data_IF_273780702169
#
_entry.id   IF_273780702169
#
_cell.length_a   1.000
_cell.length_b   1.000
_cell.length_c   1.000
_cell.angle_alpha   90.00
_cell.angle_beta   90.00
_cell.angle_gamma   90.00
#
_symmetry.space_group_name_H-M   'P 1'
#
loop_
_entity.id
_entity.type
_entity.pdbx_description
1 polymer ?
#
# COMPACT_ATOMS: atom_id res chain seq x y z
N UNK A 1 -23.69 41.13 -0.56
CA UNK A 1 -24.21 40.14 -1.30
C UNK A 1 -22.61 39.17 -1.70
N UNK A 2 -21.93 40.24 -2.27
CA UNK A 2 -19.97 39.43 -2.68
C UNK A 2 -19.25 38.50 -1.03
N UNK A 3 -19.92 39.10 -0.24
CA UNK A 3 -19.42 38.68 1.15
C UNK A 3 -20.51 37.11 1.35
N UNK A 4 -21.69 37.36 1.34
CA UNK A 4 -22.66 35.98 1.50
C UNK A 4 -22.07 35.09 0.27
N UNK A 5 -21.67 35.43 -0.50
CA UNK A 5 -21.61 33.97 -1.90
C UNK A 5 -19.95 33.79 -1.77
N UNK A 6 -18.65 34.66 -1.25
CA UNK A 6 -17.56 33.92 -0.79
C UNK A 6 -17.73 33.24 0.54
N UNK A 7 -18.64 33.31 1.41
CA UNK A 7 -18.88 32.32 2.83
C UNK A 7 -19.38 30.84 1.88
N UNK A 8 -20.38 31.00 0.99
CA UNK A 8 -20.91 29.86 0.60
C UNK A 8 -20.35 28.79 -0.26
N UNK A 9 -18.71 29.66 -1.04
CA UNK A 9 -18.51 29.47 -2.20
C UNK A 9 -17.21 28.60 -0.73
N UNK A 10 -16.83 29.02 0.37
CA UNK A 10 -16.19 28.14 0.88
C UNK A 10 -16.65 27.49 1.49
N UNK A 11 -17.52 27.14 2.16
CA UNK A 11 -18.37 26.41 3.03
C UNK A 11 -18.68 24.99 1.71
N UNK A 12 -18.79 25.08 0.56
CA UNK A 12 -19.15 24.44 -0.69
C UNK A 12 -17.65 23.57 -0.94
N UNK A 13 -16.93 24.38 -0.92
CA UNK A 13 -15.13 23.77 -1.26
C UNK A 13 -14.95 23.01 0.20
N UNK A 14 -15.07 23.19 1.27
CA UNK A 14 -14.69 22.64 2.53
C UNK A 14 -16.08 21.44 2.60
N UNK A 15 -16.58 21.48 2.56
CA UNK A 15 -17.34 19.92 2.61
C UNK A 15 -17.29 19.29 1.20
N UNK A 16 -17.01 19.58 -0.33
CA UNK A 16 -16.66 18.65 -1.05
C UNK A 16 -15.48 18.07 -0.85
N UNK A 17 -14.28 19.15 -0.26
CA UNK A 17 -12.71 18.47 0.09
C UNK A 17 -13.10 17.34 1.15
N UNK A 18 -13.92 17.42 2.05
CA UNK A 18 -13.72 16.20 3.12
C UNK A 18 -15.24 15.59 3.03
N UNK A 19 -15.83 15.64 1.93
CA UNK A 19 -16.29 13.99 1.16
C UNK A 19 -15.32 13.24 0.33
N UNK A 20 -14.56 14.38 -0.51
CA UNK A 20 -13.82 13.51 -0.95
C UNK A 20 -12.73 12.45 0.27
N UNK A 21 -11.76 13.48 0.67
CA UNK A 21 -11.44 12.70 2.02
C UNK A 21 -12.13 11.53 2.68
N UNK A 22 -13.07 11.64 3.24
CA UNK A 22 -13.93 10.46 3.71
C UNK A 22 -13.51 9.45 2.65
N UNK A 23 -14.23 9.47 1.45
CA UNK A 23 -14.06 8.41 0.40
C UNK A 23 -12.79 7.83 0.20
N UNK A 24 -11.86 8.65 0.14
CA UNK A 24 -10.26 8.01 -0.25
C UNK A 24 -9.66 7.20 1.06
N UNK A 25 -10.38 7.96 2.46
CA UNK A 25 -9.68 6.82 3.74
C UNK A 25 -10.35 6.06 3.90
N UNK A 26 -11.72 5.80 3.74
CA UNK A 26 -12.49 4.77 3.69
C UNK A 26 -12.35 3.77 2.55
N UNK A 27 -12.14 3.88 1.35
CA UNK A 27 -11.85 3.06 -0.08
C UNK A 27 -10.30 2.14 0.69
N UNK A 28 -8.96 3.11 1.30
CA UNK A 28 -8.17 2.83 1.30
C UNK A 28 -8.07 1.54 3.04
N UNK A 29 -9.17 1.79 3.26
CA UNK A 29 -9.09 0.43 4.65
C UNK A 29 -9.51 -0.24 4.03
N UNK A 30 -10.89 -0.40 2.99
CA UNK A 30 -11.60 -1.40 2.42
C UNK A 30 -10.95 -2.37 2.06
N UNK A 31 -9.60 -1.65 0.90
CA UNK A 31 -8.57 -2.18 -0.02
C UNK A 31 -7.55 -3.44 1.45
N UNK A 32 -7.34 -2.37 1.82
CA UNK A 32 -6.48 -3.08 3.15
C UNK A 32 -7.21 -4.52 3.77
N UNK A 33 -8.53 -4.10 4.14
CA UNK A 33 -9.31 -5.29 4.99
C UNK A 33 -9.41 -6.55 3.76
N UNK A 34 -9.66 -6.17 2.81
CA UNK A 34 -9.86 -7.27 1.45
C UNK A 34 -8.88 -8.08 1.34
N UNK A 35 -7.40 -7.34 1.25
CA UNK A 35 -6.44 -8.08 1.08
C UNK A 35 -5.65 -8.71 1.75
N UNK A 36 -5.49 -7.99 2.96
CA UNK A 36 -4.67 -8.31 4.28
C UNK A 36 -4.50 -9.63 4.49
N UNK A 37 -5.50 -10.80 3.83
CA UNK A 37 -5.53 -12.10 4.02
C UNK A 37 -4.43 -12.93 3.62
N UNK A 38 -4.74 -12.66 2.14
CA UNK A 38 -3.92 -13.01 1.02
C UNK A 38 -2.89 -12.73 0.83
N UNK A 39 -2.72 -11.43 1.07
CA UNK A 39 -1.08 -10.78 1.35
C UNK A 39 -0.17 -11.60 2.38
N UNK A 40 -0.73 -11.35 3.48
CA UNK A 40 -0.27 -12.74 4.40
C UNK A 40 0.15 -14.14 4.39
N UNK A 41 -0.77 -14.69 3.42
CA UNK A 41 -0.78 -15.84 2.87
C UNK A 41 0.31 -15.98 1.89
N UNK A 42 0.74 -15.05 0.90
CA UNK A 42 1.27 -15.36 -0.07
C UNK A 42 2.89 -14.63 0.49
N UNK A 43 2.89 -13.65 1.64
CA UNK A 43 4.37 -13.76 1.69
C UNK A 43 5.08 -14.70 3.21
N UNK A 44 3.80 -15.60 3.81
CA UNK A 44 4.26 -17.11 4.24
C UNK A 44 4.87 -17.91 3.13
N UNK A 45 4.38 -18.03 1.73
CA UNK A 45 5.04 -18.92 0.66
C UNK A 45 6.15 -18.06 0.31
N UNK A 46 6.27 -17.02 0.45
CA UNK A 46 7.75 -16.09 0.35
C UNK A 46 9.33 -17.11 1.32
N UNK A 47 9.78 -18.15 0.42
CA UNK A 47 11.38 -18.66 0.46
C UNK A 47 12.54 -18.00 1.63
N UNK A 48 12.61 -16.43 1.48
CA UNK A 48 13.05 -15.62 1.94
C UNK A 48 12.77 -15.49 3.45
N UNK A 49 11.41 -15.86 3.67
CA UNK A 49 10.81 -15.28 5.13
C UNK A 49 11.46 -16.12 6.09
N UNK A 50 11.72 -17.55 5.80
CA UNK A 50 12.81 -18.21 7.09
C UNK A 50 14.45 -18.10 6.99
N UNK A 51 14.86 -17.49 5.68
CA UNK A 51 16.04 -16.82 5.65
C UNK A 51 16.18 -15.59 6.58
N UNK A 52 15.49 -14.81 6.69
CA UNK A 52 15.20 -13.83 7.49
C UNK A 52 14.69 -14.00 9.16
N UNK A 53 15.05 -15.16 9.28
CA UNK A 53 14.83 -15.90 10.54
C UNK A 53 13.21 -15.61 11.39
N UNK A 54 12.63 -15.36 10.25
CA UNK A 54 10.99 -15.16 10.73
C UNK A 54 9.76 -16.49 10.76
N UNK A 55 9.36 -16.83 11.43
CA UNK A 55 8.33 -17.40 11.52
C UNK A 55 6.77 -16.89 10.31
N UNK A 56 6.61 -18.26 9.65
CA UNK A 56 5.43 -17.73 9.07
C UNK A 56 4.57 -17.03 9.14
N UNK A 57 3.92 -17.52 10.43
CA UNK A 57 3.25 -16.86 11.19
C UNK A 57 3.27 -15.14 11.70
N UNK A 58 4.53 -14.89 11.50
CA UNK A 58 4.42 -13.32 12.14
C UNK A 58 3.89 -12.46 11.05
N UNK A 59 3.39 -13.25 9.72
CA UNK A 59 2.59 -12.51 8.69
C UNK A 59 1.34 -11.63 9.12
N UNK A 60 0.58 -13.15 9.31
CA UNK A 60 -0.47 -13.18 10.19
C UNK A 60 -0.76 -12.41 10.93
N UNK A 61 0.07 -11.47 11.76
CA UNK A 61 0.11 -10.78 12.58
C UNK A 61 1.08 -9.89 12.61
N UNK A 62 1.31 -8.99 11.18
CA UNK A 62 2.08 -8.28 10.69
C UNK A 62 1.99 -6.97 11.81
N UNK A 63 3.12 -6.42 12.27
CA UNK A 63 3.09 -5.24 13.03
C UNK A 63 2.50 -3.94 11.75
N UNK A 64 2.54 -4.10 11.37
CA UNK A 64 1.10 -2.80 10.32
C UNK A 64 1.25 -3.40 8.81
N UNK A 65 0.02 -2.42 8.30
CA UNK A 65 -0.39 -2.71 6.66
C UNK A 65 -0.52 -1.96 6.35
N UNK A 66 0.23 -1.33 5.23
CA UNK A 66 -0.02 -0.44 4.72
C UNK A 66 -0.55 -0.54 3.10
N UNK A 67 -1.42 0.49 2.89
CA UNK A 67 -1.63 0.53 0.98
C UNK A 67 -0.83 1.35 0.52
N UNK A 68 0.39 1.45 -0.26
CA UNK A 68 0.72 1.98 -1.38
C UNK A 68 0.80 1.55 -2.97
N UNK A 69 0.92 3.02 -3.69
CA UNK A 69 0.76 2.73 -5.32
C UNK A 69 2.28 2.98 -5.68
N UNK A 70 2.14 1.86 -6.67
CA UNK A 70 4.17 1.64 -7.17
C UNK A 70 4.46 1.17 -6.27
N UNK A 71 5.92 0.50 -6.91
CA UNK A 71 6.94 0.03 -5.97
C UNK A 71 8.29 0.88 -6.18
N UNK A 72 8.42 1.95 -5.16
CA UNK A 72 9.78 2.21 -5.62
C UNK A 72 10.92 2.29 -5.37
N UNK A 73 11.14 0.82 -5.36
CA UNK A 73 12.26 0.03 -5.66
C UNK A 73 13.13 -0.48 -7.26
N UNK A 74 11.58 -0.17 -7.72
CA UNK A 74 12.33 -0.45 -9.17
C UNK A 74 12.85 0.72 -10.02
N UNK A 75 13.94 0.19 -11.05
CA UNK A 75 14.47 1.17 -11.50
C UNK A 75 14.09 1.53 -13.05
N UNK A 76 12.98 2.18 -12.56
CA UNK A 76 12.10 2.29 -14.30
C UNK A 76 12.16 4.08 -14.01
N UNK A 77 12.44 4.72 -14.67
CA UNK A 77 12.06 5.94 -15.16
C UNK A 77 10.74 6.40 -15.41
N UNK A 78 10.05 7.75 -15.46
CA UNK A 78 8.55 8.16 -15.43
C UNK A 78 8.82 8.13 -17.09
N UNK A 79 9.34 8.44 -17.99
CA UNK A 79 9.44 8.33 -19.36
C UNK A 79 9.52 7.14 -20.11
N UNK A 80 9.96 6.18 -19.27
CA UNK A 80 9.63 4.85 -19.91
C UNK A 80 8.32 3.92 -20.31
N UNK A 81 7.51 4.78 -20.59
CA UNK A 81 6.30 3.87 -20.84
C UNK A 81 5.92 3.53 -21.04
N UNK A 82 6.79 2.40 -22.34
CA UNK A 82 6.59 1.50 -22.73
C UNK A 82 7.26 0.09 -22.22
N UNK A 83 7.91 0.49 -21.18
CA UNK A 83 8.38 -0.64 -19.98
C UNK A 83 7.35 -1.45 -18.99
N UNK A 84 7.99 -2.62 -19.08
CA UNK A 84 6.83 -3.65 -18.59
C UNK A 84 7.03 -3.61 -17.61
N UNK A 85 7.28 -2.95 -16.40
CA UNK A 85 7.70 -2.07 -15.03
C UNK A 85 7.13 -1.66 -14.84
N UNK A 86 6.51 -0.46 -15.85
CA UNK A 86 5.74 0.70 -15.79
C UNK A 86 4.72 0.73 -14.77
N UNK A 87 3.71 0.04 -15.31
CA UNK A 87 2.59 -0.26 -14.14
C UNK A 87 3.23 -0.99 -12.64
N UNK A 88 3.52 -1.63 -12.32
CA UNK A 88 4.17 -1.91 -11.03
C UNK A 88 5.19 -0.85 -10.28
N UNK A 89 6.03 -0.29 -11.18
CA UNK A 89 6.03 1.03 -10.41
C UNK A 89 5.06 2.14 -9.96
N UNK A 90 4.81 2.40 -10.91
CA UNK A 90 3.24 3.66 -10.87
C UNK A 90 2.53 3.53 -10.46
N UNK A 91 1.93 2.38 -10.62
CA UNK A 91 0.10 2.50 -11.00
C UNK A 91 -0.37 1.30 -10.05
N UNK A 92 -0.11 0.38 -10.11
CA UNK A 92 -0.30 -0.88 -9.24
C UNK A 92 -0.62 -0.45 -8.08
N UNK A 93 -1.48 -0.98 -6.75
CA UNK A 93 -1.62 -1.06 -6.00
C UNK A 93 -0.63 -2.44 -5.22
N UNK A 94 -0.24 -2.09 -4.47
CA UNK A 94 0.37 -2.96 -3.54
C UNK A 94 0.14 -2.67 -2.09
N UNK A 95 0.23 -3.93 -1.15
CA UNK A 95 0.17 -3.76 0.42
C UNK A 95 1.42 -4.00 0.59
N UNK A 96 1.98 -3.05 1.81
CA UNK A 96 3.49 -3.36 2.59
C UNK A 96 3.13 -3.91 3.68
N UNK A 97 3.47 -5.19 4.22
CA UNK A 97 3.83 -5.71 5.21
C UNK A 97 4.35 -5.48 6.08
N UNK A 98 4.47 -5.50 7.28
CA UNK A 98 6.45 -5.09 8.28
C UNK A 98 5.48 -6.12 9.46
N UNK A 99 7.03 -7.32 9.41
CA UNK A 99 7.21 -7.94 10.42
C UNK A 99 8.39 -7.99 11.11
N UNK A 100 8.67 -7.97 12.46
CA UNK A 100 9.97 -8.14 13.07
C UNK A 100 9.77 -7.91 14.47
N UNK A 101 10.91 -8.10 15.39
CA UNK A 101 11.16 -8.65 16.58
C UNK A 101 12.49 -8.24 17.12
N UNK A 102 12.51 -6.84 17.76
CA UNK A 102 14.00 -6.35 18.28
C UNK A 102 15.96 -6.11 16.79
N UNK A 103 15.65 -6.79 16.47
CA UNK A 103 17.02 -6.96 15.47
C UNK A 103 16.80 -6.64 14.01
N UNK A 104 15.77 -6.38 13.81
CA UNK A 104 15.56 -5.79 12.48
C UNK A 104 14.27 -5.90 12.18
N UNK A 105 13.58 -5.09 11.25
CA UNK A 105 12.10 -4.80 10.23
C UNK A 105 12.31 -5.54 9.17
N UNK A 106 11.56 -6.32 8.96
CA UNK A 106 11.26 -7.14 7.31
C UNK A 106 10.20 -6.71 6.67
N UNK A 107 10.26 -6.34 5.70
CA UNK A 107 9.07 -5.68 4.89
C UNK A 107 8.51 -7.09 4.18
N UNK A 108 7.33 -7.22 3.56
CA UNK A 108 6.76 -8.19 2.35
C UNK A 108 6.02 -7.23 1.88
N UNK A 109 6.34 -6.97 0.52
CA UNK A 109 5.50 -6.19 -0.70
C UNK A 109 4.62 -6.65 -1.04
N UNK A 110 3.15 -6.91 -1.33
CA UNK A 110 2.43 -8.21 -2.24
C UNK A 110 1.46 -7.06 -3.44
N UNK A 111 1.97 -7.48 -4.27
CA UNK A 111 1.42 -6.96 -5.71
C UNK A 111 -0.02 -7.27 -5.53
N UNK A 112 -1.49 -6.39 -5.63
CA UNK A 112 -2.63 -7.29 -5.38
C UNK A 112 -2.94 -7.42 -7.15
N UNK A 113 -2.39 -7.25 -7.94
CA UNK A 113 -2.52 -7.23 -9.23
C UNK A 113 -2.11 -8.73 -10.00
N UNK A 114 -1.14 -8.73 -9.81
CA UNK A 114 -0.27 -10.07 -10.11
C UNK A 114 -0.63 -11.03 -8.49
N UNK A 115 -1.14 -10.60 -7.93
CA UNK A 115 -1.15 -11.86 -6.56
C UNK A 115 -0.09 -12.40 -6.60
N UNK A 116 1.36 -11.64 -6.19
CA UNK A 116 3.10 -12.04 -5.77
C UNK A 116 3.20 -10.76 -4.85
N UNK A 117 4.37 -12.05 -3.77
CA UNK A 117 4.63 -11.34 -2.67
C UNK A 117 6.46 -11.75 -3.07
N UNK A 118 6.69 -10.65 -2.34
CA UNK A 118 8.09 -10.26 -2.66
C UNK A 118 8.84 -9.99 -0.91
N UNK A 119 9.77 -10.51 -0.25
CA UNK A 119 10.00 -10.16 1.63
C UNK A 119 11.26 -9.89 0.82
N UNK A 120 11.51 -8.46 1.68
CA UNK A 120 13.00 -7.83 1.55
C UNK A 120 13.22 -7.54 3.44
N UNK A 121 14.35 -7.23 3.95
CA UNK A 121 14.82 -6.75 4.76
C UNK A 121 15.83 -5.13 4.26
N UNK A 122 15.61 -4.26 5.07
CA UNK A 122 16.03 -3.20 4.69
C UNK A 122 17.57 -3.06 5.24
#
# INVERSE_FOLDING_TARGET
MKTVVFILALLASLKLGHQEYLYRSATREAIVAAYKERAAAACQKDGRTSGFGLAPQAWANAASVQLAIGKANLDVQFWQVDNALWNARYRNPFLILSAGVRTGQVFCEYDIVNAAASVHRM
#
